data_IF_985273329474
#
_entry.id   IF_985273329474
#
_cell.length_a   1.000
_cell.length_b   1.000
_cell.length_c   1.000
_cell.angle_alpha   90.00
_cell.angle_beta   90.00
_cell.angle_gamma   90.00
#
_symmetry.space_group_name_H-M   'P 1'
#
loop_
_entity.id
_entity.type
_entity.pdbx_description
1 polymer ?
#
# COMPACT_ATOMS: atom_id res chain seq x y z
N UNK A 1 33.32 33.78 -20.69
CA UNK A 1 33.28 32.27 -20.79
C UNK A 1 32.89 31.70 -21.27
N UNK A 2 31.47 31.49 -21.49
CA UNK A 2 30.66 30.58 -21.79
C UNK A 2 30.45 30.47 -23.37
N UNK A 3 30.86 31.66 -24.14
CA UNK A 3 31.00 31.72 -25.46
C UNK A 3 31.97 30.88 -26.13
N UNK A 4 33.47 31.03 -25.49
CA UNK A 4 34.43 30.46 -25.58
C UNK A 4 34.29 28.77 -25.73
N UNK A 5 33.83 28.23 -24.42
CA UNK A 5 33.40 27.16 -24.53
C UNK A 5 32.61 26.50 -25.64
N UNK A 6 31.57 27.16 -26.33
CA UNK A 6 30.73 26.72 -27.16
C UNK A 6 31.50 26.57 -28.41
N UNK A 7 32.49 27.41 -28.79
CA UNK A 7 32.91 27.36 -29.41
C UNK A 7 33.99 26.21 -30.03
N UNK A 8 34.35 26.35 -28.89
CA UNK A 8 35.37 24.73 -29.00
C UNK A 8 35.06 23.22 -29.12
N UNK A 9 33.42 23.51 -28.74
CA UNK A 9 32.78 22.64 -28.82
C UNK A 9 31.87 22.46 -30.23
N UNK A 10 31.78 23.49 -31.07
CA UNK A 10 31.87 23.52 -32.42
C UNK A 10 32.16 22.12 -33.30
N UNK A 11 30.86 21.63 -34.06
CA UNK A 11 31.73 20.82 -34.60
C UNK A 11 31.51 19.56 -34.17
N UNK A 12 31.70 19.00 -32.82
CA UNK A 12 32.11 17.75 -32.50
C UNK A 12 30.49 17.30 -31.69
N UNK A 13 29.55 17.73 -31.82
CA UNK A 13 28.28 17.17 -31.54
C UNK A 13 28.27 16.70 -29.98
N UNK A 14 28.99 17.50 -29.16
CA UNK A 14 29.03 18.03 -27.86
C UNK A 14 28.30 19.32 -27.49
N UNK A 15 27.66 19.11 -26.34
CA UNK A 15 27.05 20.63 -25.74
C UNK A 15 27.82 19.95 -24.45
N UNK A 16 27.79 21.42 -23.80
CA UNK A 16 28.31 21.40 -21.82
C UNK A 16 27.34 22.03 -21.48
N UNK A 17 26.93 21.41 -20.02
CA UNK A 17 25.81 21.21 -19.82
C UNK A 17 26.65 21.82 -18.26
N UNK A 18 26.06 23.10 -17.43
CA UNK A 18 26.77 23.35 -16.27
C UNK A 18 25.58 23.05 -14.93
N UNK A 19 25.88 22.06 -13.94
CA UNK A 19 24.82 21.49 -12.88
C UNK A 19 25.58 22.36 -11.76
N UNK A 20 24.96 22.36 -10.60
CA UNK A 20 25.03 23.39 -9.58
C UNK A 20 26.71 23.08 -9.19
N UNK A 21 27.68 22.10 -8.90
CA UNK A 21 28.95 22.09 -8.88
C UNK A 21 29.69 21.41 -9.80
N UNK A 22 29.84 21.39 -11.24
CA UNK A 22 30.55 21.29 -12.49
C UNK A 22 29.87 21.44 -13.73
N UNK A 23 30.98 21.14 -14.61
CA UNK A 23 30.56 21.26 -16.18
C UNK A 23 30.43 19.88 -16.81
N UNK A 24 29.25 19.74 -17.15
CA UNK A 24 29.49 17.99 -18.13
C UNK A 24 29.41 17.88 -19.64
N UNK A 25 30.02 17.33 -20.32
CA UNK A 25 29.60 17.81 -21.80
C UNK A 25 28.36 16.52 -22.04
N UNK A 26 27.83 16.79 -22.33
CA UNK A 26 26.52 15.59 -22.87
C UNK A 26 26.34 15.98 -24.49
N UNK A 27 26.59 14.76 -24.97
CA UNK A 27 26.24 14.97 -26.69
C UNK A 27 25.08 15.23 -27.05
N UNK A 28 25.04 16.07 -27.89
CA UNK A 28 24.28 16.92 -28.34
C UNK A 28 23.30 15.97 -29.26
N UNK A 29 22.05 15.58 -29.19
CA UNK A 29 21.54 14.71 -29.81
C UNK A 29 21.65 14.58 -30.90
N UNK A 30 22.55 13.76 -31.88
CA UNK A 30 22.21 12.87 -33.12
C UNK A 30 20.84 12.95 -33.47
N UNK A 31 20.72 13.02 -34.45
CA UNK A 31 19.32 11.73 -35.61
C UNK A 31 18.85 10.65 -34.90
N UNK A 32 19.45 9.98 -33.81
CA UNK A 32 19.20 8.66 -32.86
C UNK A 32 17.87 8.89 -32.02
N UNK A 33 17.27 7.81 -31.62
CA UNK A 33 16.19 7.66 -30.89
C UNK A 33 16.31 8.59 -29.61
N UNK A 34 15.24 9.03 -29.27
CA UNK A 34 15.26 9.95 -27.45
C UNK A 34 14.90 8.59 -26.70
N UNK A 35 15.76 8.40 -26.10
CA UNK A 35 15.16 6.97 -24.78
C UNK A 35 14.60 7.90 -23.77
N UNK A 36 13.31 7.47 -23.60
CA UNK A 36 12.60 7.94 -22.33
C UNK A 36 12.67 7.41 -21.25
N UNK A 37 12.66 7.64 -19.96
CA UNK A 37 12.76 6.84 -18.63
C UNK A 37 10.99 6.29 -19.01
N UNK A 38 11.55 5.15 -18.17
CA UNK A 38 10.38 4.38 -17.53
C UNK A 38 9.22 5.16 -16.70
N UNK A 39 7.79 5.07 -17.69
CA UNK A 39 7.42 5.80 -16.91
C UNK A 39 6.26 4.51 -15.69
N UNK A 40 6.93 4.39 -14.09
CA UNK A 40 6.03 3.72 -13.31
C UNK A 40 4.63 4.47 -12.98
N UNK A 41 4.18 3.01 -12.90
CA UNK A 41 2.01 3.52 -12.62
C UNK A 41 2.35 2.66 -11.33
N UNK A 42 1.86 3.65 -10.32
CA UNK A 42 1.50 2.62 -8.96
C UNK A 42 0.34 2.79 -8.70
N UNK A 43 -1.05 1.99 -8.38
CA UNK A 43 -2.09 1.88 -8.11
C UNK A 43 -2.05 1.49 -6.05
N UNK A 44 -3.34 2.87 -5.90
CA UNK A 44 -3.63 2.43 -4.82
C UNK A 44 -3.67 0.71 -4.35
N UNK A 45 -3.39 -0.40 -3.81
CA UNK A 45 -3.86 -1.54 -3.40
C UNK A 45 -5.02 -1.06 -1.93
N UNK A 46 -5.57 -1.39 -1.89
CA UNK A 46 -6.74 -1.84 -0.85
C UNK A 46 -5.57 -2.50 0.19
N UNK A 47 -5.51 -1.77 1.00
CA UNK A 47 -4.89 -1.93 2.57
C UNK A 47 -5.66 -3.55 3.03
N UNK A 48 -6.77 -3.50 3.10
CA UNK A 48 -7.26 -4.94 3.99
C UNK A 48 -8.80 -6.21 2.69
N UNK A 49 -8.26 -7.21 3.13
CA UNK A 49 -8.84 -7.97 2.14
C UNK A 49 -9.94 -9.11 2.85
N UNK A 50 -10.98 -9.53 2.60
CA UNK A 50 -11.34 -10.00 3.42
C UNK A 50 -10.78 -11.42 4.08
N UNK A 51 -10.56 -12.07 2.98
CA UNK A 51 -9.25 -13.56 3.87
C UNK A 51 -7.74 -13.12 4.34
N UNK A 52 -7.57 -11.78 4.27
CA UNK A 52 -6.20 -11.31 4.95
C UNK A 52 -6.28 -11.25 6.38
N UNK A 53 -5.15 -10.44 7.00
CA UNK A 53 -5.64 -9.79 7.90
C UNK A 53 -6.22 -9.08 8.03
N UNK A 54 -6.36 -8.79 9.39
CA UNK A 54 -7.04 -6.66 9.76
C UNK A 54 -5.85 -6.25 10.67
N UNK A 55 -5.01 -4.56 9.79
CA UNK A 55 -4.76 -4.34 10.38
C UNK A 55 -4.78 -3.08 11.20
N UNK A 56 -5.08 -3.29 12.72
CA UNK A 56 -6.08 -2.65 13.80
C UNK A 56 -6.69 -3.46 14.86
N UNK A 57 -8.12 -2.95 15.48
CA UNK A 57 -9.36 -3.23 15.87
C UNK A 57 -10.53 -3.34 15.05
N UNK A 58 -10.66 -2.24 13.96
CA UNK A 58 -11.65 -2.05 12.71
C UNK A 58 -11.27 -2.91 11.77
N UNK A 59 -11.96 -3.93 11.71
CA UNK A 59 -12.48 -4.43 10.12
C UNK A 59 -12.59 -3.30 9.33
N UNK A 60 -12.88 -3.95 7.98
CA UNK A 60 -14.19 -2.73 7.25
C UNK A 60 -14.66 -3.87 5.76
N UNK A 61 -14.03 -5.09 5.79
CA UNK A 61 -14.37 -6.51 4.73
C UNK A 61 -14.10 -7.75 5.49
N UNK A 62 -15.53 -8.10 4.23
CA UNK A 62 -15.55 -9.48 5.52
C UNK A 62 -16.30 -10.28 3.84
N UNK A 63 -15.94 -11.93 3.66
CA UNK A 63 -16.25 -12.79 2.90
C UNK A 63 -17.73 -13.45 3.58
N UNK A 64 -17.63 -13.18 4.52
CA UNK A 64 -18.74 -14.07 5.61
C UNK A 64 -20.15 -13.61 4.90
N UNK A 65 -21.05 -14.40 4.83
CA UNK A 65 -22.51 -14.39 4.01
C UNK A 65 -22.41 -13.66 2.67
N UNK A 66 -21.57 -13.00 1.93
CA UNK A 66 -21.49 -12.81 0.82
C UNK A 66 -20.52 -13.94 0.25
N UNK A 67 -19.75 -14.54 0.54
CA UNK A 67 -18.80 -15.42 -0.14
C UNK A 67 -17.76 -14.59 -1.21
N UNK A 68 -17.74 -13.44 -1.09
CA UNK A 68 -16.77 -12.19 -1.87
C UNK A 68 -16.09 -11.21 -0.68
N UNK A 69 -15.38 -10.51 -1.63
CA UNK A 69 -14.41 -9.70 -0.61
C UNK A 69 -15.39 -8.27 -0.34
N UNK A 70 -16.17 -8.38 0.11
CA UNK A 70 -16.70 -6.74 0.19
C UNK A 70 -16.88 -6.45 1.86
N UNK A 71 -17.35 -4.54 1.22
CA UNK A 71 -17.08 -4.24 2.45
C UNK A 71 -18.37 -4.43 3.28
N UNK A 72 -18.04 -3.99 4.59
CA UNK A 72 -19.20 -4.71 5.51
C UNK A 72 -20.15 -3.96 5.70
N UNK A 73 -20.05 -2.32 5.37
CA UNK A 73 -21.18 -1.48 5.04
C UNK A 73 -21.89 -1.97 3.80
N UNK A 74 -21.94 -2.84 3.07
CA UNK A 74 -22.67 -3.05 2.00
C UNK A 74 -22.97 -4.28 2.18
N UNK A 75 -22.62 -5.03 3.10
CA UNK A 75 -23.35 -6.47 3.55
C UNK A 75 -24.66 -6.17 4.31
N UNK A 76 -25.68 -6.98 3.38
CA UNK A 76 -26.96 -6.35 4.12
C UNK A 76 -27.35 -7.38 5.25
N UNK A 77 -26.57 -7.70 6.04
CA UNK A 77 -26.60 -8.42 7.81
C UNK A 77 -25.67 -7.95 8.26
N UNK A 78 -26.12 -8.13 9.58
CA UNK A 78 -25.21 -7.63 11.06
C UNK A 78 -24.03 -9.11 11.23
N UNK A 79 -22.60 -8.37 10.72
CA UNK A 79 -21.50 -8.67 11.36
C UNK A 79 -20.72 -8.45 12.30
N UNK A 80 -20.52 -8.99 13.27
CA UNK A 80 -19.66 -8.63 14.53
C UNK A 80 -17.82 -9.13 13.90
N UNK A 81 -16.95 -8.33 13.83
CA UNK A 81 -15.68 -8.64 13.50
C UNK A 81 -14.75 -9.04 14.92
N UNK A 82 -14.29 -9.85 15.19
CA UNK A 82 -12.81 -9.61 16.36
C UNK A 82 -11.25 -10.02 15.87
N UNK A 83 -11.12 -8.75 15.45
CA UNK A 83 -9.67 -8.83 14.76
C UNK A 83 -8.58 -9.24 16.10
N UNK A 84 -7.43 -9.97 15.10
CA UNK A 84 -6.45 -10.24 16.10
C UNK A 84 -5.66 -9.39 17.02
N UNK A 85 -5.95 -8.15 16.62
CA UNK A 85 -5.12 -6.52 17.50
C UNK A 85 -6.66 -6.41 18.93
N UNK A 86 -7.24 -6.77 18.43
CA UNK A 86 -8.39 -7.04 19.71
C UNK A 86 -8.08 -8.05 20.30
N UNK A 87 -8.18 -9.39 20.17
CA UNK A 87 -8.05 -10.87 20.95
C UNK A 87 -6.68 -10.45 21.69
N UNK A 88 -5.29 -9.57 21.21
CA UNK A 88 -4.13 -9.55 21.72
C UNK A 88 -4.18 -8.38 23.28
N UNK A 89 -5.16 -7.30 22.56
CA UNK A 89 -5.50 -6.16 23.32
C UNK A 89 -6.40 -6.36 24.60
N UNK A 90 -7.54 -7.09 24.56
CA UNK A 90 -7.89 -8.15 25.41
C UNK A 90 -6.93 -9.13 25.99
N UNK A 91 -6.31 -9.43 25.70
CA UNK A 91 -5.37 -10.87 26.35
C UNK A 91 -6.29 -11.93 26.35
N UNK A 92 -7.28 -12.08 25.22
CA UNK A 92 -8.43 -13.50 25.22
C UNK A 92 -7.59 -14.74 24.97
N UNK A 93 -7.85 -16.00 25.73
CA UNK A 93 -6.96 -17.04 25.82
C UNK A 93 -7.94 -17.86 25.25
N UNK A 94 -9.60 -17.69 25.05
CA UNK A 94 -10.51 -18.84 24.36
C UNK A 94 -11.28 -17.71 23.73
N UNK A 95 -12.02 -18.91 22.89
CA UNK A 95 -13.04 -18.37 21.69
C UNK A 95 -13.91 -17.65 22.78
N UNK A 96 -14.60 -18.31 23.94
CA UNK A 96 -15.65 -17.91 24.83
C UNK A 96 -15.03 -16.79 25.16
N UNK A 97 -14.09 -16.09 25.78
CA UNK A 97 -13.15 -15.09 26.49
C UNK A 97 -13.21 -13.61 24.95
N UNK A 98 -12.99 -14.42 23.88
CA UNK A 98 -13.11 -13.17 22.68
C UNK A 98 -14.53 -12.57 22.33
N UNK A 99 -15.45 -13.64 22.69
CA UNK A 99 -16.77 -13.50 22.23
C UNK A 99 -17.80 -12.57 23.51
N UNK A 100 -17.36 -12.20 24.70
CA UNK A 100 -17.68 -11.37 26.13
C UNK A 100 -18.31 -10.16 25.42
N UNK A 101 -17.43 -9.81 24.58
CA UNK A 101 -17.59 -8.36 24.00
C UNK A 101 -18.04 -7.84 22.90
N UNK A 102 -18.54 -9.07 22.40
CA UNK A 102 -19.19 -8.97 21.53
C UNK A 102 -20.70 -8.55 21.40
N UNK A 103 -21.63 -7.63 20.76
CA UNK A 103 -22.90 -7.14 21.17
C UNK A 103 -23.78 -8.68 20.58
N UNK A 104 -25.09 -8.61 21.67
CA UNK A 104 -26.03 -9.70 21.27
C UNK A 104 -25.36 -11.28 21.33
N UNK A 105 -23.80 -11.21 21.97
CA UNK A 105 -23.39 -12.94 22.33
C UNK A 105 -23.70 -12.82 23.85
N UNK A 106 -24.33 -13.82 24.28
CA UNK A 106 -24.20 -14.46 26.03
C UNK A 106 -23.10 -15.22 26.12
N UNK A 107 -22.25 -15.12 26.84
CA UNK A 107 -20.98 -16.47 27.02
C UNK A 107 -21.49 -17.13 27.85
N UNK A 108 -22.38 -17.01 29.00
CA UNK A 108 -23.07 -17.76 30.03
C UNK A 108 -23.46 -19.39 30.13
N UNK A 109 -22.22 -20.23 29.15
CA UNK A 109 -23.53 -21.11 29.24
C UNK A 109 -21.76 -22.03 28.37
N UNK A 110 -21.13 -21.70 27.76
CA UNK A 110 -19.79 -22.25 27.32
C UNK A 110 -18.40 -22.66 28.25
N UNK A 111 -18.38 -23.39 29.04
CA UNK A 111 -17.56 -23.41 30.20
C UNK A 111 -16.00 -24.10 28.74
N UNK A 112 -15.30 -23.36 28.37
CA UNK A 112 -13.72 -23.95 28.18
C UNK A 112 -13.28 -25.28 28.94
N UNK A 113 -14.20 -26.60 28.61
CA UNK A 113 -13.04 -27.36 29.37
C UNK A 113 -12.67 -28.20 28.55
N UNK A 114 -11.12 -27.72 28.54
CA UNK A 114 -9.90 -29.09 28.32
C UNK A 114 -9.83 -29.35 29.31
#
# INVERSE_FOLDING_TARGET
YLAVTQRLLAGSGLAAVQSQGGWSLQALSGDGALQLGATQISGRQEQENAWGPVDGIVAKRSASGSKTDSALVEIPQTINVITAAEIKARGAQSVTQALLYTPGMTAGGFADRV
#
